data_IF_240053758575
#
_entry.id   IF_240053758575
#
_cell.length_a   1.000
_cell.length_b   1.000
_cell.length_c   1.000
_cell.angle_alpha   90.00
_cell.angle_beta   90.00
_cell.angle_gamma   90.00
#
_symmetry.space_group_name_H-M   'P 1'
#
loop_
_entity.id
_entity.type
_entity.pdbx_description
1 polymer ?
#
# COMPACT_ATOMS: atom_id res chain seq x y z
N UNK A 1 10.43 7.29 -32.89
CA UNK A 1 10.97 7.26 -31.74
C UNK A 1 11.38 8.43 -30.77
N UNK A 2 10.77 8.99 -30.06
CA UNK A 2 11.08 10.28 -29.41
C UNK A 2 12.65 10.35 -28.94
N UNK A 3 13.41 11.41 -28.83
CA UNK A 3 14.59 11.61 -28.96
C UNK A 3 14.75 11.72 -27.43
N UNK A 4 15.67 10.68 -27.06
CA UNK A 4 16.29 10.92 -25.36
C UNK A 4 17.33 11.93 -25.36
N UNK A 5 16.57 13.04 -24.02
CA UNK A 5 16.92 14.25 -24.06
C UNK A 5 18.69 13.99 -22.96
N UNK A 6 19.84 14.13 -23.90
CA UNK A 6 20.93 14.14 -22.51
C UNK A 6 20.75 15.39 -22.15
N UNK A 7 20.65 15.52 -20.69
CA UNK A 7 20.54 16.48 -19.86
C UNK A 7 21.23 17.41 -19.39
N UNK A 8 22.08 18.30 -20.16
CA UNK A 8 22.74 19.19 -19.29
C UNK A 8 22.37 19.86 -18.14
N UNK A 9 23.28 19.76 -17.46
CA UNK A 9 23.61 19.97 -15.80
C UNK A 9 23.53 21.05 -15.27
N UNK A 10 22.53 21.99 -15.97
CA UNK A 10 21.85 23.32 -15.51
C UNK A 10 20.71 23.73 -15.27
N UNK A 11 20.14 23.15 -13.78
CA UNK A 11 18.51 23.48 -13.17
C UNK A 11 17.69 22.64 -13.67
N UNK A 12 17.45 21.53 -14.48
CA UNK A 12 16.41 20.77 -14.08
C UNK A 12 16.43 20.40 -11.91
N UNK A 13 15.74 21.22 -12.46
CA UNK A 13 14.64 20.79 -10.33
C UNK A 13 13.68 20.23 -10.83
N UNK A 14 14.38 18.50 -10.00
CA UNK A 14 13.85 16.91 -10.36
C UNK A 14 12.06 17.35 -8.97
N UNK A 15 12.81 17.82 -8.00
CA UNK A 15 11.86 18.43 -6.41
C UNK A 15 11.00 18.98 -7.43
N UNK A 16 11.57 20.28 -8.05
CA UNK A 16 10.10 20.76 -8.50
C UNK A 16 9.25 20.60 -9.59
N UNK A 17 9.50 20.03 -10.56
CA UNK A 17 9.02 19.00 -11.31
C UNK A 17 8.05 17.80 -10.76
N UNK A 18 8.59 16.69 -9.58
CA UNK A 18 8.44 15.61 -9.29
C UNK A 18 6.64 15.96 -7.90
N UNK A 19 7.41 16.82 -7.17
CA UNK A 19 6.76 17.16 -5.91
C UNK A 19 6.07 18.23 -6.09
N UNK A 20 6.44 19.14 -6.33
CA UNK A 20 5.82 20.51 -6.17
C UNK A 20 4.69 21.03 -7.58
N UNK A 21 4.73 20.81 -8.64
CA UNK A 21 4.15 20.56 -10.02
C UNK A 21 3.53 19.16 -9.78
N UNK A 22 3.80 18.35 -9.24
CA UNK A 22 2.83 17.17 -8.85
C UNK A 22 3.08 16.28 -10.31
N UNK A 23 4.08 16.15 -10.70
CA UNK A 23 3.94 15.29 -11.94
C UNK A 23 4.47 13.77 -11.68
N UNK A 24 4.82 13.62 -10.59
CA UNK A 24 5.16 12.66 -9.82
C UNK A 24 6.47 11.59 -10.18
N UNK A 25 6.60 10.32 -9.80
CA UNK A 25 7.64 9.61 -10.09
C UNK A 25 7.45 8.43 -11.77
N UNK A 26 6.03 8.77 -11.82
CA UNK A 26 5.82 8.20 -13.18
C UNK A 26 5.60 10.00 -14.21
N UNK A 27 5.43 10.83 -13.86
CA UNK A 27 6.14 12.18 -14.42
C UNK A 27 7.71 11.79 -15.23
N UNK A 28 8.19 11.50 -13.92
CA UNK A 28 9.98 11.16 -14.23
C UNK A 28 10.20 9.73 -15.00
N UNK A 29 9.61 8.86 -15.21
CA UNK A 29 9.83 7.68 -15.66
C UNK A 29 8.89 7.95 -17.27
N UNK A 30 7.81 8.53 -17.45
CA UNK A 30 7.96 9.00 -18.96
C UNK A 30 8.67 9.69 -19.93
N UNK A 31 9.52 10.64 -18.42
CA UNK A 31 10.55 11.92 -19.07
C UNK A 31 11.71 10.96 -20.05
N UNK A 32 12.02 9.08 -20.04
CA UNK A 32 12.49 7.93 -20.44
C UNK A 32 14.12 8.46 -19.46
N UNK A 33 14.42 8.55 -18.60
CA UNK A 33 15.47 8.75 -18.06
C UNK A 33 16.37 7.75 -17.89
N UNK A 34 17.65 7.62 -18.25
CA UNK A 34 18.53 6.70 -18.13
C UNK A 34 19.39 5.90 -17.05
N UNK A 35 19.16 7.62 -15.64
CA UNK A 35 19.88 7.37 -14.69
C UNK A 35 18.91 8.06 -13.61
N UNK A 36 18.59 7.16 -12.53
CA UNK A 36 18.07 7.37 -11.36
C UNK A 36 18.55 8.92 -10.78
N UNK A 37 17.86 10.20 -10.62
CA UNK A 37 17.64 11.31 -9.91
C UNK A 37 18.77 11.08 -8.45
N UNK A 38 19.15 11.95 -7.97
CA UNK A 38 20.27 11.19 -7.14
C UNK A 38 19.73 11.61 -5.33
N UNK A 39 18.19 12.34 -5.75
CA UNK A 39 16.94 12.37 -4.60
C UNK A 39 16.71 10.60 -4.59
N UNK A 40 16.48 10.36 -5.17
CA UNK A 40 15.95 8.94 -4.96
C UNK A 40 16.93 7.49 -4.74
N UNK A 41 17.93 7.89 -5.14
CA UNK A 41 19.32 6.70 -4.51
C UNK A 41 19.18 6.85 -2.61
N UNK A 42 19.20 5.63 -2.42
CA UNK A 42 18.70 5.37 -1.04
C UNK A 42 20.28 5.30 -0.16
N UNK A 43 20.29 5.10 0.75
CA UNK A 43 21.11 5.05 1.61
C UNK A 43 22.06 3.78 1.56
N UNK A 44 23.13 3.25 1.72
CA UNK A 44 24.06 2.26 1.25
C UNK A 44 23.42 1.16 1.88
N UNK A 45 22.84 1.07 3.24
CA UNK A 45 22.31 0.34 4.26
C UNK A 45 21.12 -0.04 3.94
N UNK A 46 20.40 0.78 2.93
CA UNK A 46 18.86 0.61 2.42
C UNK A 46 19.15 -0.16 1.05
N UNK A 47 19.93 0.03 -0.23
CA UNK A 47 20.00 -0.14 -1.45
C UNK A 47 20.21 -2.23 -1.20
N UNK A 48 19.48 -2.82 -2.23
CA UNK A 48 19.32 -3.61 -2.47
C UNK A 48 20.41 -4.41 -3.09
N UNK A 49 21.30 -4.07 -2.55
CA UNK A 49 22.79 -4.50 -3.02
C UNK A 49 22.87 -6.50 -2.83
N UNK A 50 22.47 -6.65 -1.69
CA UNK A 50 23.05 -7.80 -0.98
C UNK A 50 21.99 -8.68 -0.19
N UNK A 51 20.48 -9.03 -1.13
CA UNK A 51 19.81 -9.80 0.00
C UNK A 51 20.34 -11.22 -0.54
N UNK A 52 20.71 -11.65 0.66
CA UNK A 52 21.36 -13.36 0.68
C UNK A 52 19.45 -13.86 0.31
N UNK A 53 18.98 -14.28 -0.51
CA UNK A 53 17.60 -15.25 -0.85
C UNK A 53 18.20 -16.68 0.26
N UNK A 54 17.10 -16.34 0.86
CA UNK A 54 17.38 -17.76 1.76
C UNK A 54 16.11 -18.77 1.26
N UNK A 55 16.33 -19.68 0.66
CA UNK A 55 15.57 -20.61 -0.20
C UNK A 55 14.35 -21.91 0.43
N UNK A 56 14.73 -21.94 1.87
CA UNK A 56 14.62 -23.05 2.17
C UNK A 56 12.62 -22.82 2.74
N UNK A 57 12.32 -21.47 3.17
CA UNK A 57 11.46 -21.03 3.92
C UNK A 57 10.28 -20.30 3.14
N UNK A 58 8.99 -20.79 2.92
CA UNK A 58 8.31 -20.26 1.99
C UNK A 58 6.73 -19.32 2.77
N UNK A 59 6.20 -18.38 2.51
CA UNK A 59 5.29 -17.95 3.27
C UNK A 59 4.12 -18.89 3.27
N UNK A 60 3.27 -19.14 4.40
CA UNK A 60 2.13 -19.72 4.15
C UNK A 60 1.36 -19.40 3.36
N UNK A 61 0.59 -20.49 2.40
CA UNK A 61 -0.75 -20.14 1.79
C UNK A 61 -1.80 -20.73 1.82
N UNK A 62 -2.89 -20.17 2.46
CA UNK A 62 -4.20 -20.52 3.40
C UNK A 62 -5.24 -20.72 2.46
N UNK A 63 -5.78 -21.47 2.04
CA UNK A 63 -7.03 -21.68 1.68
C UNK A 63 -8.37 -21.80 2.67
N UNK A 64 -8.99 -20.27 1.60
CA UNK A 64 -10.48 -20.02 2.54
C UNK A 64 -11.71 -20.39 1.58
N UNK A 65 -11.57 -21.46 0.70
CA UNK A 65 -13.03 -21.90 0.53
C UNK A 65 -13.98 -22.60 1.48
N UNK A 66 -13.11 -22.81 3.03
CA UNK A 66 -14.63 -23.41 3.55
C UNK A 66 -13.85 -22.57 5.18
N UNK A 67 -14.73 -21.61 5.10
CA UNK A 67 -14.27 -20.83 6.26
C UNK A 67 -15.28 -21.73 7.72
N UNK A 68 -15.79 -22.50 7.91
CA UNK A 68 -15.95 -23.47 8.79
C UNK A 68 -15.32 -24.42 9.19
N UNK A 69 -14.48 -25.05 8.25
CA UNK A 69 -13.54 -26.06 8.84
C UNK A 69 -12.35 -25.15 9.61
N UNK A 70 -11.89 -26.02 11.36
CA UNK A 70 -11.05 -25.35 12.18
C UNK A 70 -9.71 -25.53 12.06
N UNK A 71 -9.53 -26.32 11.03
CA UNK A 71 -8.01 -26.51 10.35
C UNK A 71 -7.70 -25.03 9.98
N UNK A 72 -8.54 -24.30 8.84
CA UNK A 72 -8.06 -23.04 8.52
C UNK A 72 -8.37 -21.75 9.63
N UNK A 73 -8.82 -21.79 10.62
CA UNK A 73 -8.63 -21.09 11.63
C UNK A 73 -7.17 -21.50 12.51
N UNK A 74 -6.89 -22.47 12.61
CA UNK A 74 -5.96 -22.96 13.46
C UNK A 74 -4.53 -22.21 12.08
N UNK A 75 -4.51 -22.75 10.94
CA UNK A 75 -3.95 -22.25 9.87
C UNK A 75 -3.54 -20.73 10.25
N UNK A 76 -4.63 -19.51 10.18
CA UNK A 76 -4.08 -18.78 10.00
C UNK A 76 -3.61 -17.98 11.72
N UNK A 77 -3.99 -18.76 12.91
CA UNK A 77 -3.22 -18.17 13.71
C UNK A 77 -1.70 -18.98 14.11
N UNK A 78 -1.84 -19.88 13.50
CA UNK A 78 -0.05 -20.14 13.65
C UNK A 78 0.71 -19.67 12.73
N UNK A 79 -0.18 -18.99 11.16
CA UNK A 79 0.76 -18.19 10.40
C UNK A 79 1.03 -16.96 11.06
N UNK A 80 0.35 -15.85 11.57
CA UNK A 80 0.27 -15.22 12.42
C UNK A 80 1.11 -14.85 13.57
N UNK A 81 1.07 -16.11 14.27
CA UNK A 81 2.22 -16.21 15.36
C UNK A 81 3.63 -16.64 14.98
N UNK A 82 3.59 -17.42 13.89
CA UNK A 82 5.19 -17.56 13.45
C UNK A 82 5.94 -16.61 12.32
N UNK A 83 5.17 -16.38 11.79
CA UNK A 83 5.38 -16.07 10.48
C UNK A 83 5.31 -13.97 10.44
N UNK A 84 4.11 -13.87 11.62
CA UNK A 84 3.64 -12.58 11.27
C UNK A 84 2.83 -12.31 9.73
N UNK A 85 2.50 -13.26 8.99
CA UNK A 85 2.43 -12.99 7.09
C UNK A 85 1.86 -14.31 6.89
N UNK A 86 1.26 -14.33 6.06
CA UNK A 86 0.44 -15.56 5.12
C UNK A 86 -0.51 -14.55 3.89
N UNK A 87 -0.50 -15.72 2.55
CA UNK A 87 -1.15 -15.49 1.57
C UNK A 87 -2.42 -16.24 1.94
N UNK A 88 -3.71 -15.62 1.12
CA UNK A 88 -5.15 -16.57 1.18
C UNK A 88 -5.53 -16.53 -0.38
N UNK A 89 -6.17 -17.69 -0.38
CA UNK A 89 -7.02 -18.34 -1.89
C UNK A 89 -7.89 -18.53 -1.49
N UNK A 90 -9.04 -18.33 -2.81
CA UNK A 90 -10.30 -19.18 -2.50
C UNK A 90 -10.84 -17.93 -1.16
N UNK A 91 -10.80 -16.83 -1.29
CA UNK A 91 -11.28 -15.88 -0.23
C UNK A 91 -12.48 -15.35 -0.67
N UNK A 92 -13.26 -15.88 -1.76
CA UNK A 92 -14.60 -15.07 -1.86
C UNK A 92 -14.48 -13.92 -2.46
N UNK A 93 -14.05 -12.99 -2.61
CA UNK A 93 -13.85 -11.73 -3.29
C UNK A 93 -13.67 -12.51 -5.25
N UNK A 94 -14.65 -11.21 -5.90
CA UNK A 94 -14.16 -12.05 -6.86
C UNK A 94 -13.56 -11.31 -8.13
N UNK A 95 -12.68 -12.50 -9.01
CA UNK A 95 -11.66 -11.87 -9.57
C UNK A 95 -11.89 -10.59 -10.20
N UNK A 96 -12.90 -10.05 -11.16
CA UNK A 96 -12.95 -9.30 -11.40
C UNK A 96 -13.40 -7.75 -10.56
N UNK A 97 -13.31 -7.94 -9.51
CA UNK A 97 -13.69 -6.61 -8.63
C UNK A 97 -11.83 -6.17 -8.39
N UNK A 98 -11.16 -7.58 -7.79
CA UNK A 98 -9.60 -7.46 -8.56
C UNK A 98 -9.16 -6.51 -9.19
N UNK A 99 -9.47 -6.96 -10.47
CA UNK A 99 -9.33 -6.95 -12.16
C UNK A 99 -9.39 -5.00 -12.15
N UNK A 100 -10.73 -5.00 -11.64
CA UNK A 100 -11.58 -3.61 -11.83
C UNK A 100 -10.66 -2.42 -11.11
N UNK A 101 -10.09 -2.85 -9.46
CA UNK A 101 -9.45 -1.69 -9.24
C UNK A 101 -8.29 -1.38 -9.55
N UNK A 102 -7.24 -2.38 -9.67
CA UNK A 102 -6.16 -2.39 -10.61
C UNK A 102 -6.35 -1.77 -11.99
N UNK A 103 -7.23 -1.71 -12.78
CA UNK A 103 -7.84 -1.34 -13.92
C UNK A 103 -7.86 0.67 -13.65
N UNK A 104 -8.59 0.50 -12.80
CA UNK A 104 -8.82 2.28 -11.96
C UNK A 104 -7.40 2.46 -11.42
N UNK A 105 -6.95 2.08 -10.79
CA UNK A 105 -5.43 2.75 -11.03
C UNK A 105 -5.14 3.00 -11.45
N UNK A 106 -4.61 2.10 -12.94
CA UNK A 106 -4.20 2.96 -14.14
C UNK A 106 -4.42 3.63 -14.36
N UNK A 107 -6.02 4.14 -14.56
CA UNK A 107 -6.67 5.21 -15.42
C UNK A 107 -6.47 6.30 -14.44
N UNK A 108 -6.37 6.56 -12.77
CA UNK A 108 -6.35 7.25 -12.16
C UNK A 108 -4.83 8.10 -12.69
N UNK A 109 -3.60 7.28 -12.35
CA UNK A 109 -2.69 7.78 -12.82
C UNK A 109 -2.22 7.83 -13.96
N UNK A 110 -3.02 7.40 -15.26
CA UNK A 110 -2.35 8.13 -16.59
C UNK A 110 -3.23 9.51 -16.56
N UNK A 111 -4.19 10.48 -16.22
CA UNK A 111 -4.84 11.20 -16.02
C UNK A 111 -3.34 12.38 -15.71
N UNK A 112 -3.72 13.46 -16.57
CA UNK A 112 -2.79 14.75 -16.50
C UNK A 112 -2.59 14.94 -15.27
N UNK A 113 -1.45 15.61 -14.77
CA UNK A 113 -0.68 16.12 -13.68
C UNK A 113 -1.86 16.72 -13.21
N UNK A 114 -2.45 17.77 -13.39
CA UNK A 114 -3.01 18.76 -13.57
C UNK A 114 -4.71 17.85 -12.79
N UNK A 115 -4.94 17.30 -13.19
CA UNK A 115 -6.64 16.44 -12.69
C UNK A 115 -5.85 14.87 -11.44
N UNK A 116 -4.44 14.91 -11.19
CA UNK A 116 -4.06 14.11 -10.36
C UNK A 116 -3.79 15.46 -9.16
N UNK A 117 -3.85 16.43 -9.69
CA UNK A 117 -3.35 17.60 -8.40
C UNK A 117 -4.51 18.39 -7.63
N UNK A 118 -5.33 18.09 -8.27
CA UNK A 118 -6.97 18.57 -7.36
C UNK A 118 -7.13 17.59 -6.06
N UNK A 119 -6.19 16.48 -6.20
CA UNK A 119 -6.30 15.55 -4.93
C UNK A 119 -4.76 15.86 -4.34
N UNK A 120 -3.96 16.52 -4.65
CA UNK A 120 -2.85 16.45 -3.81
C UNK A 120 -3.15 17.62 -2.19
N UNK A 121 -2.45 17.30 -0.98
CA UNK A 121 -2.61 17.61 -0.06
C UNK A 121 -2.86 19.84 0.20
N UNK A 122 -2.19 19.99 -0.55
CA UNK A 122 -2.50 21.96 -0.98
C UNK A 122 -3.81 22.35 -1.47
N UNK A 123 -4.40 21.40 -2.41
CA UNK A 123 -5.42 21.48 -3.38
C UNK A 123 -6.44 20.85 -3.13
N UNK A 124 -6.69 19.34 -2.36
CA UNK A 124 -7.41 18.44 -1.69
C UNK A 124 -8.28 19.02 -0.97
N UNK A 125 -10.05 19.52 -0.97
CA UNK A 125 -10.70 19.91 -0.17
C UNK A 125 -11.09 19.27 1.22
N UNK A 126 -10.55 18.41 1.65
CA UNK A 126 -10.39 17.55 2.29
C UNK A 126 -8.94 16.94 2.85
N UNK A 127 -8.59 16.37 4.21
CA UNK A 127 -7.39 15.50 4.23
C UNK A 127 -7.45 13.77 4.02
N UNK A 128 -8.69 13.87 3.41
CA UNK A 128 -9.28 12.30 3.74
C UNK A 128 -8.73 11.98 2.42
N UNK A 129 -8.42 12.85 0.96
CA UNK A 129 -7.83 12.59 -0.17
C UNK A 129 -7.02 12.85 -0.37
N UNK A 130 -5.70 12.29 -0.38
CA UNK A 130 -4.39 12.82 -0.75
C UNK A 130 -3.76 12.21 -1.64
N UNK A 131 -3.38 12.59 -2.89
CA UNK A 131 -2.48 12.55 -3.93
C UNK A 131 -1.40 12.89 -3.61
N UNK A 132 -0.04 12.05 -3.63
CA UNK A 132 1.47 13.10 -3.88
C UNK A 132 2.92 11.54 -4.00
N UNK A 133 3.38 12.11 -4.11
CA UNK A 133 4.49 11.58 -4.74
C UNK A 133 5.54 11.57 -3.43
N UNK A 134 6.59 10.12 -3.35
CA UNK A 134 7.19 9.80 -2.08
C UNK A 134 6.26 9.77 -0.60
N UNK A 135 7.03 9.35 0.27
CA UNK A 135 5.54 9.46 1.52
C UNK A 135 5.45 10.36 2.42
N UNK A 136 7.06 11.49 2.75
CA UNK A 136 7.24 12.15 3.69
C UNK A 136 8.29 13.23 2.89
N UNK A 137 8.42 14.06 1.29
CA UNK A 137 9.84 14.31 0.79
C UNK A 137 10.65 15.20 1.36
N UNK A 138 9.93 16.39 2.49
CA UNK A 138 10.60 16.96 3.36
C UNK A 138 11.46 16.45 4.35
N UNK A 139 10.84 15.36 5.20
CA UNK A 139 11.53 14.42 6.14
C UNK A 139 12.21 13.46 5.69
N UNK A 140 11.92 12.86 4.80
CA UNK A 140 13.19 11.67 4.06
C UNK A 140 14.56 11.89 3.90
N UNK A 141 15.38 10.98 3.94
CA UNK A 141 16.87 11.13 3.78
C UNK A 141 17.15 11.32 2.05
N UNK A 142 16.03 9.85 1.49
CA UNK A 142 16.05 10.01 -0.04
C UNK A 142 14.76 9.32 -0.02
N UNK A 143 14.25 10.49 -1.47
CA UNK A 143 12.78 10.32 -1.69
C UNK A 143 12.50 8.39 -2.15
N UNK A 144 11.02 7.64 -2.12
CA UNK A 144 11.15 7.00 -2.32
C UNK A 144 10.48 6.77 -3.98
N UNK A 145 10.97 5.63 -4.87
CA UNK A 145 10.38 5.61 -6.39
C UNK A 145 9.04 5.09 -6.20
N UNK A 146 7.91 5.88 -5.75
CA UNK A 146 6.41 5.97 -5.82
C UNK A 146 5.64 6.98 -5.39
N UNK A 147 4.38 6.92 -6.57
CA UNK A 147 3.10 7.76 -6.41
C UNK A 147 2.10 6.95 -5.70
N UNK A 148 1.44 8.16 -4.61
CA UNK A 148 0.70 7.11 -4.23
C UNK A 148 -1.10 8.18 -4.26
N UNK A 149 -2.16 7.22 -4.17
CA UNK A 149 -3.53 8.16 -3.59
C UNK A 149 -4.34 7.93 -2.42
N UNK A 150 -4.20 8.38 -1.17
CA UNK A 150 -4.13 8.06 -0.29
C UNK A 150 -5.68 8.28 -0.02
N UNK A 151 -6.64 7.08 0.16
CA UNK A 151 -7.97 7.53 0.41
C UNK A 151 -8.77 6.89 2.11
N UNK A 152 -8.90 7.90 2.58
CA UNK A 152 -9.76 7.55 4.07
C UNK A 152 -11.34 7.47 3.79
N UNK A 153 -11.52 6.44 4.17
CA UNK A 153 -13.04 6.36 4.00
C UNK A 153 -14.05 6.92 4.99
N UNK A 154 -14.63 7.92 5.21
CA UNK A 154 -15.86 7.91 6.16
C UNK A 154 -17.48 7.80 5.63
N UNK A 155 -17.84 7.97 4.64
CA UNK A 155 -19.13 7.80 3.98
C UNK A 155 -19.04 7.80 2.56
N UNK A 156 -20.12 6.52 2.30
CA UNK A 156 -20.43 6.88 0.44
C UNK A 156 -20.65 7.81 0.27
N UNK A 157 -21.35 9.25 0.93
CA UNK A 157 -21.58 10.57 0.31
C UNK A 157 -20.30 11.31 0.37
N UNK A 158 -19.16 11.26 1.06
CA UNK A 158 -17.99 11.68 1.29
C UNK A 158 -17.35 11.34 0.13
N UNK A 159 -17.23 9.94 -0.04
CA UNK A 159 -16.85 9.28 -1.35
C UNK A 159 -17.05 9.80 -2.72
N UNK A 160 -18.68 9.73 -2.66
CA UNK A 160 -19.26 10.20 -3.94
C UNK A 160 -19.00 11.46 -4.13
N UNK A 161 -18.48 13.27 -2.88
CA UNK A 161 -18.18 14.30 -3.46
C UNK A 161 -16.52 14.41 -3.80
N UNK A 162 -16.08 13.30 -3.10
CA UNK A 162 -14.61 13.99 -2.73
C UNK A 162 -13.36 13.07 -3.64
N UNK A 163 -13.66 11.62 -3.76
CA UNK A 163 -13.10 10.64 -4.47
C UNK A 163 -12.77 10.79 -5.67
N UNK A 164 -11.86 10.43 -6.28
CA UNK A 164 -11.83 10.83 -8.03
C UNK A 164 -12.68 9.88 -8.76
N UNK A 165 -13.01 10.54 -9.63
CA UNK A 165 -14.43 9.94 -10.67
C UNK A 165 -13.79 8.21 -11.35
N UNK A 166 -12.35 8.61 -11.34
CA UNK A 166 -11.90 7.73 -12.48
C UNK A 166 -11.35 6.16 -11.56
N UNK A 167 -11.26 6.39 -10.28
CA UNK A 167 -11.41 5.29 -9.53
C UNK A 167 -12.23 4.84 -8.72
N UNK A 168 -13.31 6.05 -7.75
CA UNK A 168 -14.18 5.63 -6.86
C UNK A 168 -14.98 4.67 -7.19
N UNK A 169 -15.41 3.96 -7.70
CA UNK A 169 -16.50 2.95 -8.05
C UNK A 169 -15.96 1.86 -7.38
N UNK A 170 -14.96 1.44 -8.38
CA UNK A 170 -13.98 0.10 -8.10
C UNK A 170 -13.50 -0.18 -7.12
N UNK A 171 -12.97 1.39 -6.10
CA UNK A 171 -11.80 1.67 -5.12
C UNK A 171 -13.38 1.38 -3.98
N UNK A 172 -14.72 1.83 -4.01
CA UNK A 172 -15.47 1.65 -3.11
C UNK A 172 -16.20 -0.43 -3.09
N UNK A 173 -16.15 -0.86 -4.04
CA UNK A 173 -16.72 -2.20 -4.46
C UNK A 173 -15.47 -2.97 -4.06
N UNK A 174 -14.34 -2.57 -4.18
CA UNK A 174 -13.01 -3.66 -3.72
C UNK A 174 -13.11 -4.13 -1.99
N UNK A 175 -13.48 -2.68 -1.36
CA UNK A 175 -13.61 -1.81 -0.31
C UNK A 175 -14.12 -2.74 0.16
N UNK A 176 -15.60 -3.15 -0.13
CA UNK A 176 -17.05 -3.58 0.70
C UNK A 176 -17.01 -5.10 0.78
N UNK A 177 -16.57 -5.22 -0.87
CA UNK A 177 -16.04 -6.83 -0.61
C UNK A 177 -14.62 -7.55 -0.02
N UNK A 178 -14.06 -6.99 0.12
CA UNK A 178 -12.90 -6.96 1.27
C UNK A 178 -13.47 -7.08 2.81
N UNK A 179 -14.27 -6.21 3.28
CA UNK A 179 -14.71 -6.29 4.79
C UNK A 179 -15.01 -7.34 5.39
N UNK A 180 -16.04 -7.98 4.38
CA UNK A 180 -15.89 -9.53 4.39
C UNK A 180 -14.82 -10.79 4.89
N UNK A 181 -14.14 -10.82 4.03
CA UNK A 181 -12.71 -11.22 4.33
C UNK A 181 -11.94 -10.59 5.74
N UNK A 182 -11.94 -9.46 5.91
CA UNK A 182 -11.27 -9.06 7.16
C UNK A 182 -11.97 -9.59 8.04
N UNK A 183 -13.53 -8.98 8.35
CA UNK A 183 -14.35 -10.09 9.19
C UNK A 183 -14.42 -11.36 10.06
N UNK A 184 -14.07 -12.38 9.13
CA UNK A 184 -13.66 -13.44 8.78
C UNK A 184 -12.37 -13.73 9.45
N UNK A 185 -10.99 -13.05 9.11
CA UNK A 185 -9.58 -13.33 9.22
C UNK A 185 -9.74 -13.12 10.56
N UNK A 186 -10.29 -11.94 11.23
CA UNK A 186 -10.55 -11.40 12.63
C UNK A 186 -10.92 -12.26 13.49
N UNK A 187 -12.47 -12.51 13.12
CA UNK A 187 -12.77 -13.70 13.42
C UNK A 187 -12.12 -15.01 14.47
N UNK A 188 -11.61 -15.70 12.92
CA UNK A 188 -10.41 -16.74 13.40
C UNK A 188 -9.30 -16.44 14.06
N UNK A 189 -8.67 -15.27 14.68
CA UNK A 189 -7.90 -14.86 14.71
C UNK A 189 -8.45 -14.29 16.35
N UNK A 190 -9.11 -13.44 16.77
CA UNK A 190 -9.64 -13.40 18.32
C UNK A 190 -10.13 -14.76 18.61
N UNK A 191 -10.88 -16.07 17.93
CA UNK A 191 -11.02 -17.33 18.27
C UNK A 191 -9.62 -17.97 18.96
N UNK A 192 -8.62 -17.44 18.27
CA UNK A 192 -7.03 -18.01 18.39
C UNK A 192 -6.48 -17.80 19.98
N UNK A 193 -7.44 -15.80 20.21
CA UNK A 193 -7.16 -15.28 21.88
C UNK A 193 -7.81 -15.83 22.63
N UNK A 194 -8.81 -16.71 22.49
CA UNK A 194 -10.21 -17.11 23.37
C UNK A 194 -11.03 -15.92 24.12
N UNK A 195 -10.99 -15.28 22.67
CA UNK A 195 -12.45 -13.84 22.36
C UNK A 195 -13.55 -14.51 21.74
N UNK A 196 -14.38 -14.86 22.79
CA UNK A 196 -15.53 -15.42 22.50
C UNK A 196 -16.51 -14.76 21.07
N UNK A 197 -16.45 -13.58 21.22
CA UNK A 197 -17.28 -12.33 20.20
C UNK A 197 -16.62 -11.19 19.87
N UNK A 198 -17.00 -10.33 18.94
CA UNK A 198 -16.27 -9.43 18.85
C UNK A 198 -18.20 -8.69 19.01
N UNK A 199 -17.74 -7.94 19.87
CA UNK A 199 -18.83 -7.22 20.36
C UNK A 199 -18.63 -4.90 19.45
N UNK A 200 -19.46 -4.40 19.45
CA UNK A 200 -19.60 -3.09 18.76
C UNK A 200 -18.13 -2.27 19.25
N UNK A 201 -17.83 -2.50 20.08
CA UNK A 201 -16.20 -1.50 20.47
C UNK A 201 -15.47 -2.45 20.38
N UNK A 202 -15.14 -3.94 20.03
CA UNK A 202 -14.60 -4.48 19.92
C UNK A 202 -14.50 -4.66 18.09
N UNK A 203 -15.06 -3.95 17.80
CA UNK A 203 -15.65 -3.68 16.26
C UNK A 203 -14.87 -2.59 15.61
N UNK A 204 -15.52 -1.60 16.46
CA UNK A 204 -14.82 -0.33 16.31
C UNK A 204 -13.39 -0.01 16.39
N UNK A 205 -12.81 -0.76 17.30
CA UNK A 205 -11.25 -0.78 17.56
C UNK A 205 -10.64 -1.20 16.73
N UNK A 206 -11.13 -2.56 15.71
CA UNK A 206 -10.25 -3.23 15.00
C UNK A 206 -10.57 -2.74 13.59
N UNK A 207 -11.33 -2.51 13.14
CA UNK A 207 -12.66 -2.19 11.88
C UNK A 207 -13.16 -0.83 11.82
N UNK A 208 -13.13 0.15 12.60
CA UNK A 208 -13.67 1.72 12.42
C UNK A 208 -13.03 2.52 11.64
N UNK A 209 -11.70 2.20 11.65
CA UNK A 209 -10.86 3.50 10.59
C UNK A 209 -10.36 2.72 9.48
N UNK A 210 -10.63 3.01 7.99
CA UNK A 210 -10.46 2.28 6.73
C UNK A 210 -9.66 3.06 5.97
N UNK A 211 -8.80 3.24 5.42
CA UNK A 211 -7.48 3.86 4.38
C UNK A 211 -7.50 2.86 3.29
N UNK A 212 -7.93 3.00 2.37
CA UNK A 212 -6.75 2.41 1.12
C UNK A 212 -5.76 3.38 0.89
N UNK A 213 -4.74 2.95 0.16
CA UNK A 213 -3.43 3.94 -0.71
C UNK A 213 -3.38 2.62 -1.93
N UNK A 214 -3.63 3.42 -3.07
CA UNK A 214 -3.64 3.27 -4.33
C UNK A 214 -2.30 3.86 -4.57
N UNK A 215 -1.22 3.04 -5.05
CA UNK A 215 0.08 2.97 -5.58
C UNK A 215 0.36 2.98 -7.01
N UNK A 216 1.41 3.50 -7.15
CA UNK A 216 1.96 3.16 -8.77
C UNK A 216 3.26 3.25 -8.51
N UNK A 217 4.15 2.57 -8.74
CA UNK A 217 5.53 2.28 -9.11
C UNK A 217 5.70 2.07 -10.98
N UNK A 218 6.45 3.27 -11.00
CA UNK A 218 7.00 2.87 -12.23
C UNK A 218 8.05 2.63 -13.10
N UNK A 219 8.68 1.82 -14.12
CA UNK A 219 9.66 1.54 -13.92
C UNK A 219 10.89 2.45 -13.65
N UNK A 220 11.82 2.21 -13.10
CA UNK A 220 12.77 2.88 -12.21
C UNK A 220 14.24 2.08 -12.92
N UNK A 221 15.26 3.32 -13.77
CA UNK A 221 16.22 3.13 -14.54
C UNK A 221 17.20 1.91 -14.07
N UNK A 222 17.56 2.46 -12.39
CA UNK A 222 18.42 1.81 -11.30
C UNK A 222 17.69 1.13 -10.87
N UNK A 223 17.00 0.15 -10.32
CA UNK A 223 16.26 -0.34 -9.41
C UNK A 223 16.87 -0.88 -8.18
N UNK A 224 18.03 -1.36 -8.51
CA UNK A 224 18.89 -1.50 -7.33
C UNK A 224 19.54 -0.55 -6.04
N UNK A 225 19.50 1.02 -6.84
CA UNK A 225 19.76 1.82 -6.04
C UNK A 225 18.62 2.74 -5.59
N UNK A 226 17.36 2.10 -5.61
CA UNK A 226 15.84 2.38 -5.37
C UNK A 226 15.37 1.90 -4.01
N UNK A 227 14.87 2.22 -3.07
CA UNK A 227 14.12 1.43 -2.71
C UNK A 227 12.51 0.69 -2.94
N UNK A 228 12.54 -0.75 -2.83
CA UNK A 228 11.28 -1.53 -3.26
C UNK A 228 11.36 -1.88 -1.88
N UNK A 229 9.56 -0.90 -1.54
CA UNK A 229 8.56 -0.81 -0.50
C UNK A 229 8.44 -2.31 0.54
N UNK A 230 8.96 -3.29 -0.12
CA UNK A 230 9.09 -4.52 0.53
C UNK A 230 9.79 -4.12 1.88
N UNK A 231 10.71 -3.59 1.93
CA UNK A 231 11.73 -2.69 3.18
C UNK A 231 10.99 -2.43 4.29
N UNK A 232 10.65 -1.06 4.15
CA UNK A 232 9.83 -0.61 4.95
C UNK A 232 8.56 -0.98 5.45
N UNK A 233 7.53 -1.71 4.57
CA UNK A 233 6.34 -2.39 5.15
C UNK A 233 6.73 -3.47 6.03
N UNK A 234 7.83 -3.95 5.95
CA UNK A 234 8.28 -5.70 6.99
C UNK A 234 9.32 -4.63 7.64
N UNK A 235 10.04 -3.90 7.26
CA UNK A 235 10.70 -2.85 8.73
C UNK A 235 9.83 -1.54 9.47
N UNK A 236 8.78 -1.75 9.00
CA UNK A 236 8.12 -0.46 10.48
C UNK A 236 6.94 -1.46 10.73
N UNK A 237 6.39 -2.04 10.09
CA UNK A 237 5.21 -3.37 10.52
C UNK A 237 4.93 -4.60 10.73
N UNK A 238 6.52 -4.95 11.08
CA UNK A 238 6.63 -6.63 11.10
C UNK A 238 8.47 -6.98 11.53
N UNK A 239 9.30 -5.80 11.56
CA UNK A 239 10.62 -6.25 12.08
C UNK A 239 11.30 -5.31 13.24
N UNK A 240 9.84 -4.17 13.67
CA UNK A 240 9.61 -4.74 15.17
C UNK A 240 8.57 -5.63 15.27
N UNK A 241 8.90 -6.88 15.37
CA UNK A 241 8.23 -7.74 16.28
C UNK A 241 7.33 -6.53 17.43
N UNK A 242 6.15 -6.09 17.09
CA UNK A 242 5.41 -6.36 18.39
C UNK A 242 5.38 -7.60 18.78
N UNK A 243 6.32 -7.74 19.75
CA UNK A 243 6.78 -8.91 20.14
C UNK A 243 5.08 -9.82 20.82
N UNK A 244 5.25 -10.45 20.12
CA UNK A 244 4.03 -11.84 19.69
C UNK A 244 3.70 -12.17 20.82
N UNK A 245 4.42 -12.25 22.16
CA UNK A 245 4.29 -12.75 22.97
C UNK A 245 3.59 -11.44 24.14
N UNK A 246 4.16 -10.56 24.22
CA UNK A 246 3.95 -9.28 24.86
C UNK A 246 2.34 -8.69 24.45
N UNK A 247 1.96 -9.35 22.66
CA UNK A 247 0.45 -8.37 22.21
C UNK A 247 -0.55 -9.89 22.96
N UNK A 248 -0.37 -11.25 23.02
CA UNK A 248 -1.12 -12.05 23.21
C UNK A 248 -1.24 -11.70 25.19
N UNK A 249 -0.60 -10.84 25.80
CA UNK A 249 -0.21 -11.18 26.97
C UNK A 249 -0.91 -9.65 27.33
N UNK A 250 -0.96 -8.29 26.34
CA UNK A 250 -1.72 -7.26 26.16
C UNK A 250 -3.33 -7.55 25.95
N UNK A 251 -3.50 -8.83 25.19
CA UNK A 251 -4.51 -9.19 25.28
C UNK A 251 -5.41 -9.84 26.11
N UNK A 252 -4.53 -10.25 26.77
CA UNK A 252 -5.09 -10.82 28.30
C UNK A 252 -5.55 -9.77 29.36
N UNK A 253 -5.69 -8.83 28.91
CA UNK A 253 -5.89 -7.82 30.00
C UNK A 253 -7.55 -7.56 29.98
#
# INVERSE_FOLDING_TARGET
>A
MAPALSMDSNSWDVISFAVDKGHGVKGLADLGLHTLPKQYIQPPEEQIINSTIVTDDSIPVIDLSNWNDPNVAEQICNAAEKWGFFQIVNHGIPIEVLENVKEATRRFFALPAEEKNKHSKDSSPSNNVRYGTSFTPKAEKALEWKDFLSLFYVSDDEAAALWPSACRNETLDFMKKSQFVIRKLLEALMKGLNVKEIDETKESLLMGSKRININYYPKCPEPELTQVLYSDYVKHFFRKAHDGKETVDFAKI
#
